data_IF_311906985493
#
_entry.id   IF_311906985493
#
_cell.length_a   1.000
_cell.length_b   1.000
_cell.length_c   1.000
_cell.angle_alpha   90.00
_cell.angle_beta   90.00
_cell.angle_gamma   90.00
#
_symmetry.space_group_name_H-M   'P 1'
#
loop_
_entity.id
_entity.type
_entity.pdbx_description
1 polymer ?
#
# COMPACT_ATOMS: atom_id res chain seq x y z
N UNK A 1 -12.91 -6.25 -0.53
CA UNK A 1 -12.58 -6.44 -2.49
C UNK A 1 -11.29 -7.46 -2.61
N UNK A 2 -11.59 -8.39 -3.36
CA UNK A 2 -10.65 -9.27 -3.63
C UNK A 2 -9.51 -9.10 -4.65
N UNK A 3 -8.34 -8.93 -3.97
CA UNK A 3 -6.85 -8.27 -4.91
C UNK A 3 -6.45 -9.67 -4.53
N UNK A 4 -5.78 -10.11 -5.82
CA UNK A 4 -4.76 -10.91 -5.73
C UNK A 4 -3.30 -10.61 -5.67
N UNK A 5 -2.31 -11.54 -4.97
CA UNK A 5 -1.26 -11.07 -4.63
C UNK A 5 -0.49 -10.05 -6.03
N UNK A 6 -0.49 -10.85 -6.89
CA UNK A 6 0.12 -10.08 -8.55
C UNK A 6 -0.94 -8.88 -8.66
N UNK A 7 -1.77 -8.14 -7.88
CA UNK A 7 -2.28 -7.05 -8.92
C UNK A 7 -1.52 -5.94 -8.69
N UNK A 8 -1.19 -5.47 -9.80
CA UNK A 8 -0.16 -4.34 -9.82
C UNK A 8 -1.56 -3.06 -8.96
N UNK A 9 -1.00 -2.58 -7.85
CA UNK A 9 -1.70 -1.11 -7.38
C UNK A 9 -1.36 0.01 -8.32
N UNK A 10 0.13 0.17 -8.20
CA UNK A 10 0.82 1.31 -9.03
C UNK A 10 1.31 1.08 -10.11
N UNK A 11 0.59 1.16 -11.43
CA UNK A 11 0.99 1.28 -12.80
C UNK A 11 2.92 2.21 -12.88
N UNK A 12 2.93 3.47 -12.47
CA UNK A 12 4.40 4.16 -12.66
C UNK A 12 5.42 3.44 -12.05
N UNK A 13 5.14 2.88 -10.83
CA UNK A 13 6.39 1.98 -9.68
C UNK A 13 6.27 0.56 -9.90
N UNK A 14 5.24 -0.09 -10.48
CA UNK A 14 5.35 -1.31 -10.51
C UNK A 14 5.07 -1.93 -9.01
N UNK A 15 4.32 -1.11 -8.27
CA UNK A 15 3.68 -1.81 -7.09
C UNK A 15 2.62 -2.67 -7.23
N UNK A 16 2.87 -3.76 -6.49
CA UNK A 16 1.35 -5.26 -6.21
C UNK A 16 1.12 -4.46 -5.02
N UNK A 17 0.20 -5.56 -4.67
CA UNK A 17 -0.92 -5.74 -3.48
C UNK A 17 0.42 -6.82 -2.68
N UNK A 18 0.98 -7.96 -3.09
CA UNK A 18 1.84 -8.20 -2.63
C UNK A 18 3.38 -7.52 -1.69
N UNK A 19 3.56 -6.14 -2.32
CA UNK A 19 4.36 -5.07 -2.36
C UNK A 19 4.29 -4.28 -0.94
N UNK A 20 2.78 -4.17 -0.89
CA UNK A 20 2.45 -3.53 -0.08
C UNK A 20 2.17 -4.41 1.38
N UNK A 21 1.66 -5.27 1.14
CA UNK A 21 1.18 -6.25 2.55
C UNK A 21 3.07 -6.62 3.13
N UNK A 22 3.69 -6.82 2.02
CA UNK A 22 5.31 -6.97 3.05
C UNK A 22 5.69 -5.74 3.45
N UNK A 23 5.67 -4.76 3.11
CA UNK A 23 5.95 -3.04 3.71
C UNK A 23 4.89 -2.77 4.75
N UNK A 24 4.11 -3.25 4.66
CA UNK A 24 2.88 -3.46 5.90
C UNK A 24 3.98 -4.38 7.03
N UNK A 25 3.81 -5.10 6.57
CA UNK A 25 4.21 -6.62 7.86
C UNK A 25 5.91 -6.11 8.29
N UNK A 26 6.57 -5.18 7.83
CA UNK A 26 7.88 -4.81 8.59
C UNK A 26 7.52 -3.67 9.60
N UNK A 27 5.92 -3.04 9.36
CA UNK A 27 6.01 -2.26 10.39
C UNK A 27 4.81 -3.31 11.94
N UNK A 28 5.84 -3.61 12.62
CA UNK A 28 5.04 -4.07 13.76
C UNK A 28 4.24 -3.45 14.38
N UNK A 29 2.93 -2.40 14.46
CA UNK A 29 2.33 -1.25 14.79
C UNK A 29 1.29 -0.96 13.98
N UNK A 30 0.67 -1.50 13.06
CA UNK A 30 -0.81 -0.87 12.82
C UNK A 30 -1.37 0.00 13.50
N UNK A 31 -0.70 1.14 13.72
CA UNK A 31 -1.77 2.06 14.31
C UNK A 31 -2.52 3.30 13.65
N UNK A 32 -2.06 3.66 12.71
CA UNK A 32 -2.47 4.73 11.32
C UNK A 32 -2.42 4.56 10.47
N UNK A 33 -3.32 4.73 9.46
CA UNK A 33 -3.26 4.59 8.35
C UNK A 33 -2.58 5.30 7.41
N UNK A 34 -2.51 7.14 7.67
CA UNK A 34 -1.82 7.64 7.04
C UNK A 34 -0.14 7.53 7.26
N UNK A 35 0.33 6.70 8.45
CA UNK A 35 1.17 6.35 9.00
C UNK A 35 1.68 5.45 8.10
N UNK A 36 1.23 4.09 8.15
CA UNK A 36 1.24 3.40 7.03
C UNK A 36 1.47 3.57 5.61
N UNK A 37 0.64 4.20 5.11
CA UNK A 37 0.77 4.77 4.03
C UNK A 37 2.57 5.31 3.49
N UNK A 38 2.59 6.36 5.20
CA UNK A 38 4.17 6.75 4.20
C UNK A 38 5.26 5.87 4.24
N UNK A 39 5.27 4.91 5.20
CA UNK A 39 5.95 3.49 5.07
C UNK A 39 5.81 2.43 3.74
N UNK A 40 4.93 2.46 3.53
CA UNK A 40 4.64 1.65 2.24
C UNK A 40 5.16 2.36 0.76
N UNK A 41 5.47 4.16 0.56
CA UNK A 41 5.32 4.58 -0.03
C UNK A 41 6.66 4.91 0.18
N UNK A 42 7.64 5.33 1.44
CA UNK A 42 9.07 5.04 1.12
C UNK A 42 9.58 3.96 0.49
N UNK A 43 9.15 2.82 1.03
CA UNK A 43 9.32 1.31 0.84
C UNK A 43 9.23 0.74 -0.65
N UNK A 44 8.15 1.40 -1.41
CA UNK A 44 8.05 0.77 -2.84
C UNK A 44 7.97 2.64 -3.97
N UNK A 45 8.13 3.47 -3.47
CA UNK A 45 8.56 4.28 -4.17
C UNK A 45 6.49 5.43 -4.29
N UNK A 46 5.71 4.75 -4.16
CA UNK A 46 4.28 4.54 -5.22
C UNK A 46 4.07 6.23 -4.66
N UNK A 47 3.09 6.31 -5.42
CA UNK A 47 2.37 8.01 -5.41
C UNK A 47 3.40 9.16 -5.70
N UNK A 48 4.94 8.57 -5.96
CA UNK A 48 5.58 9.67 -6.54
C UNK A 48 5.99 9.86 -8.11
N UNK A 49 5.02 9.21 -8.71
CA UNK A 49 4.63 9.47 -10.41
C UNK A 49 3.34 10.30 -10.37
N UNK A 50 2.28 9.83 -10.95
CA UNK A 50 0.76 10.46 -11.34
C UNK A 50 0.27 10.62 -10.08
N UNK A 51 0.33 10.21 -8.88
CA UNK A 51 -0.38 9.87 -7.81
C UNK A 51 -2.02 9.36 -7.95
N UNK A 52 -2.11 8.63 -8.70
CA UNK A 52 -3.57 7.90 -8.89
C UNK A 52 -3.38 6.76 -8.98
N UNK A 53 -2.55 5.78 -8.25
CA UNK A 53 -2.52 5.08 -6.95
C UNK A 53 -3.25 4.78 -5.18
N UNK A 54 -3.01 6.68 -4.79
CA UNK A 54 -2.76 6.54 -3.71
C UNK A 54 -4.04 6.54 -2.85
N UNK A 55 -5.53 6.86 -3.58
CA UNK A 55 -6.53 6.27 -3.05
C UNK A 55 -7.03 4.79 -2.91
N UNK A 56 -6.27 4.15 -3.84
CA UNK A 56 -6.34 2.58 -3.63
C UNK A 56 -5.37 1.52 -2.69
N UNK A 57 -3.96 2.39 -2.41
CA UNK A 57 -3.17 2.13 -1.58
C UNK A 57 -4.06 2.53 -0.05
N UNK A 58 -4.31 3.55 -0.09
CA UNK A 58 -5.39 3.88 1.49
C UNK A 58 -6.47 3.25 1.49
N UNK A 59 -7.43 2.76 0.92
CA UNK A 59 -8.16 1.39 0.86
C UNK A 59 -7.79 0.63 1.42
N UNK A 60 -6.15 -0.14 0.62
CA UNK A 60 -6.04 -1.54 0.75
C UNK A 60 -5.28 -1.49 2.09
N UNK A 61 -4.60 -0.51 2.59
CA UNK A 61 -4.13 -0.67 3.90
C UNK A 61 -5.34 0.31 4.80
N UNK A 62 -6.72 0.47 4.63
CA UNK A 62 -7.81 0.63 6.07
C UNK A 62 -7.94 -0.54 5.67
N UNK A 63 -8.34 -1.38 5.02
CA UNK A 63 -8.81 -2.70 4.90
C UNK A 63 -8.05 -3.87 5.96
N UNK A 64 -6.73 -3.66 5.58
CA UNK A 64 -5.88 -4.49 6.17
C UNK A 64 -5.80 -4.09 7.87
N UNK A 65 -5.95 -2.83 8.20
CA UNK A 65 -6.27 -2.13 9.80
C UNK A 65 -7.65 -2.54 10.15
N UNK A 66 -8.33 -2.77 9.43
CA UNK A 66 -9.56 -2.58 10.19
C UNK A 66 -10.41 -4.32 10.74
N UNK A 67 -9.41 -5.20 10.25
CA UNK A 67 -9.86 -6.63 10.68
C UNK A 67 -10.82 -7.39 9.36
#
# INVERSE_FOLDING_TARGET
>A
MEYTENTVICNCKHVTLADIDDALQRNARFSDVEKEFAEVQKLTSCSTGCGGCHDKIMAVISERLSG
#
